data_IF_091075405220
#
_entry.id   IF_091075405220
#
_cell.length_a   1.000
_cell.length_b   1.000
_cell.length_c   1.000
_cell.angle_alpha   90.00
_cell.angle_beta   90.00
_cell.angle_gamma   90.00
#
_symmetry.space_group_name_H-M   'P 1'
#
loop_
_entity.id
_entity.type
_entity.pdbx_description
1 polymer ?
#
# COMPACT_ATOMS: atom_id res chain seq x y z
N UNK A 1 -18.91 15.56 -4.44
CA UNK A 1 -19.50 16.62 -4.76
C UNK A 1 -17.50 17.17 -5.03
N UNK A 2 -18.16 18.57 -5.79
CA UNK A 2 -17.03 19.34 -6.02
C UNK A 2 -15.91 19.77 -5.25
N UNK A 3 -16.34 19.79 -3.83
CA UNK A 3 -15.47 20.70 -3.38
C UNK A 3 -14.23 19.57 -2.29
N UNK A 4 -14.76 18.04 -2.56
CA UNK A 4 -13.22 17.18 -1.80
C UNK A 4 -12.12 17.58 -3.08
N UNK A 5 -12.04 17.97 -4.37
CA UNK A 5 -11.29 18.17 -4.78
C UNK A 5 -10.43 19.79 -4.97
N UNK A 6 -11.05 20.45 -4.42
CA UNK A 6 -10.30 21.83 -3.65
C UNK A 6 -9.41 21.68 -2.32
N UNK A 7 -9.84 20.53 -1.78
CA UNK A 7 -9.29 20.41 -0.19
C UNK A 7 -8.13 19.63 -0.30
N UNK A 8 -7.46 18.92 -1.68
CA UNK A 8 -6.08 18.37 -1.63
C UNK A 8 -5.04 19.30 -1.22
N UNK A 9 -4.11 18.67 -0.03
CA UNK A 9 -3.12 19.42 0.45
C UNK A 9 -2.18 19.81 -0.75
N UNK A 10 -1.75 20.81 -0.70
CA UNK A 10 -0.57 21.83 -1.41
C UNK A 10 0.39 20.75 -2.19
N UNK A 11 1.04 20.39 -1.36
CA UNK A 11 2.31 19.48 -1.36
C UNK A 11 1.41 18.12 -2.26
N UNK A 12 0.25 17.41 -1.89
CA UNK A 12 -0.35 16.52 -2.38
C UNK A 12 -1.12 17.13 -4.25
N UNK A 13 -1.18 18.16 -4.20
CA UNK A 13 -1.45 18.40 -5.67
C UNK A 13 -0.70 18.47 -6.00
N UNK A 14 0.81 19.42 -5.76
CA UNK A 14 2.10 19.19 -6.53
C UNK A 14 2.15 17.61 -7.25
N UNK A 15 2.43 16.62 -6.06
CA UNK A 15 2.77 15.61 -6.37
C UNK A 15 2.12 14.64 -7.73
N UNK A 16 1.15 14.59 -7.45
CA UNK A 16 -0.27 15.05 -8.32
C UNK A 16 0.19 15.47 -9.92
N UNK A 17 0.32 16.35 -9.64
CA UNK A 17 0.80 17.44 -11.25
C UNK A 17 2.21 17.12 -11.61
N UNK A 18 2.95 16.54 -10.83
CA UNK A 18 4.25 15.89 -10.98
C UNK A 18 3.90 14.51 -11.01
N UNK A 19 3.01 13.73 -11.32
CA UNK A 19 2.96 12.48 -11.56
C UNK A 19 2.82 12.23 -13.27
N UNK A 20 3.53 11.20 -13.50
CA UNK A 20 4.14 11.04 -14.61
C UNK A 20 5.11 9.97 -14.74
N UNK A 21 4.89 9.07 -16.07
CA UNK A 21 5.98 7.66 -15.75
C UNK A 21 7.32 7.61 -15.01
N UNK A 22 7.63 9.36 -14.76
CA UNK A 22 9.17 8.80 -14.48
C UNK A 22 9.18 9.06 -12.83
N UNK A 23 7.87 9.03 -12.32
CA UNK A 23 7.92 8.86 -10.65
C UNK A 23 7.90 7.21 -10.28
N UNK A 24 8.47 7.16 -9.20
CA UNK A 24 8.50 5.95 -8.54
C UNK A 24 6.96 5.58 -7.94
N UNK A 25 6.72 4.09 -7.80
CA UNK A 25 5.25 3.58 -8.03
C UNK A 25 5.82 3.58 -5.83
N UNK A 26 5.50 4.02 -5.03
CA UNK A 26 5.69 3.68 -4.04
C UNK A 26 4.95 3.26 -3.04
N UNK A 27 4.93 1.59 -2.83
CA UNK A 27 4.11 1.29 -1.90
C UNK A 27 4.31 0.89 -0.37
N UNK A 28 3.68 1.29 0.40
CA UNK A 28 4.25 2.04 2.03
C UNK A 28 3.28 1.18 3.15
N UNK A 29 4.16 0.64 4.38
CA UNK A 29 3.55 0.70 5.71
C UNK A 29 4.28 1.25 6.18
N UNK A 30 3.11 1.45 6.88
CA UNK A 30 3.25 2.59 8.13
C UNK A 30 3.33 1.78 9.55
N UNK A 31 3.86 1.87 11.06
CA UNK A 31 3.60 1.47 11.90
C UNK A 31 4.25 0.16 11.81
N UNK A 32 3.87 -1.08 13.16
CA UNK A 32 4.21 -2.20 13.62
C UNK A 32 3.67 -3.22 12.83
N UNK A 33 4.58 -3.79 11.96
CA UNK A 33 4.56 -4.71 10.89
C UNK A 33 4.60 -6.11 11.15
N UNK A 34 3.92 -6.61 11.90
CA UNK A 34 4.11 -7.97 12.76
C UNK A 34 3.82 -9.29 11.65
N UNK A 35 4.75 -10.28 11.79
CA UNK A 35 4.83 -11.57 11.06
C UNK A 35 3.88 -11.92 10.79
N UNK A 36 2.99 -12.24 11.55
CA UNK A 36 1.63 -13.07 11.53
C UNK A 36 0.39 -12.22 10.28
N UNK A 37 1.10 -10.68 10.25
CA UNK A 37 0.20 -10.23 8.91
C UNK A 37 1.14 -10.01 7.83
N UNK A 38 1.97 -10.90 7.72
CA UNK A 38 3.13 -11.12 6.16
C UNK A 38 2.21 -11.44 4.91
N UNK A 39 1.92 -10.35 4.33
CA UNK A 39 1.27 -10.67 3.18
C UNK A 39 2.34 -11.86 1.74
N UNK A 40 2.77 -12.32 2.25
CA UNK A 40 4.02 -13.54 1.34
C UNK A 40 3.24 -13.38 -0.01
N UNK A 41 1.89 -13.53 -0.83
CA UNK A 41 1.56 -13.49 -2.00
C UNK A 41 1.58 -12.21 -2.71
N UNK A 42 1.58 -11.38 -1.82
CA UNK A 42 1.96 -9.77 -2.68
C UNK A 42 2.99 -9.36 -2.48
N UNK A 43 3.86 -10.08 -1.84
CA UNK A 43 5.28 -9.97 -2.78
C UNK A 43 5.56 -10.82 -3.85
N UNK A 44 4.99 -12.04 -4.26
CA UNK A 44 4.75 -12.95 -5.33
C UNK A 44 4.55 -11.88 -6.17
N UNK A 45 3.45 -11.48 -5.86
CA UNK A 45 2.86 -10.57 -6.99
C UNK A 45 3.86 -9.48 -7.56
N UNK A 46 4.44 -8.77 -6.43
CA UNK A 46 5.28 -7.59 -7.36
C UNK A 46 6.43 -8.39 -7.64
N UNK A 47 6.81 -9.25 -7.92
CA UNK A 47 8.42 -10.16 -8.07
C UNK A 47 7.69 -10.46 -8.90
N UNK A 48 6.93 -11.11 -9.59
CA UNK A 48 6.15 -11.93 -10.89
C UNK A 48 6.08 -10.79 -11.75
N UNK A 49 5.55 -9.43 -11.46
CA UNK A 49 4.89 -8.15 -11.89
C UNK A 49 7.07 -7.23 -12.61
N UNK A 50 7.37 -7.45 -11.76
CA UNK A 50 9.02 -6.70 -12.05
C UNK A 50 9.21 -7.47 -13.34
N UNK A 51 9.15 -8.64 -13.26
CA UNK A 51 9.70 -9.97 -14.51
C UNK A 51 9.33 -9.39 -15.67
N UNK A 52 7.58 -9.82 -15.34
CA UNK A 52 7.28 -8.82 -17.48
C UNK A 52 7.33 -7.80 -17.62
N UNK A 53 7.40 -6.40 -16.72
CA UNK A 53 7.02 -4.78 -17.01
C UNK A 53 8.46 -4.66 -16.30
N UNK A 54 9.61 -4.01 -17.47
CA UNK A 54 10.61 -3.49 -17.27
C UNK A 54 10.22 -2.04 -16.82
N UNK A 55 9.31 -1.56 -17.04
CA UNK A 55 9.07 -0.23 -16.17
C UNK A 55 8.43 -0.16 -15.05
N UNK A 56 8.29 -1.18 -14.86
CA UNK A 56 7.61 -1.07 -13.29
C UNK A 56 8.43 -2.00 -12.41
N UNK A 57 9.38 -2.78 -12.88
CA UNK A 57 10.56 -3.03 -11.92
C UNK A 57 11.60 -1.89 -11.56
N UNK A 58 11.58 -0.87 -12.99
CA UNK A 58 12.63 0.40 -12.62
C UNK A 58 12.13 1.43 -11.52
N UNK A 59 10.79 1.04 -11.24
CA UNK A 59 9.84 2.22 -10.79
C UNK A 59 9.57 2.08 -9.27
N UNK A 60 9.38 0.66 -9.12
CA UNK A 60 8.51 -0.39 -7.78
C UNK A 60 9.62 0.53 -6.43
N UNK A 61 9.08 1.10 -5.43
CA UNK A 61 9.83 0.95 -4.25
C UNK A 61 9.05 0.93 -3.01
N UNK A 62 9.65 0.01 -2.42
CA UNK A 62 8.31 -0.63 -1.01
C UNK A 62 9.48 0.09 0.03
N UNK A 63 8.23 0.74 0.84
CA UNK A 63 9.10 1.24 1.86
C UNK A 63 7.94 1.10 3.51
N UNK A 64 9.05 0.53 4.41
CA UNK A 64 8.50 0.45 5.87
C UNK A 64 8.67 1.44 6.52
N UNK A 65 7.86 1.98 7.48
CA UNK A 65 8.36 3.13 8.30
C UNK A 65 8.03 2.68 9.88
N UNK A 66 8.34 2.37 10.99
CA UNK A 66 8.51 1.64 11.69
C UNK A 66 9.05 0.03 12.30
N UNK A 67 8.79 0.06 12.98
CA UNK A 67 9.14 -1.29 13.23
C UNK A 67 8.96 -2.37 12.69
N UNK A 68 9.05 -3.26 12.04
CA UNK A 68 9.21 -4.29 11.25
C UNK A 68 9.66 -6.07 11.37
N UNK A 69 9.03 -6.76 11.71
CA UNK A 69 9.67 -8.16 12.14
C UNK A 69 10.64 -8.61 11.10
N UNK A 70 11.51 -9.24 10.96
CA UNK A 70 12.35 -9.73 10.72
C UNK A 70 12.07 -10.95 9.24
N UNK A 71 10.54 -11.49 9.85
CA UNK A 71 10.60 -12.32 9.01
C UNK A 71 9.55 -11.59 7.63
N UNK A 72 9.58 -10.84 8.06
CA UNK A 72 8.37 -9.58 6.91
C UNK A 72 9.94 -9.31 5.61
N UNK A 73 11.29 -8.55 6.21
CA UNK A 73 11.96 -8.64 5.40
C UNK A 73 12.76 -9.69 4.84
N UNK A 74 13.18 -10.50 5.19
CA UNK A 74 13.34 -11.97 4.65
C UNK A 74 12.30 -12.50 3.51
N UNK A 75 10.87 -12.83 4.29
CA UNK A 75 10.04 -12.53 2.74
C UNK A 75 9.93 -11.87 1.36
N UNK A 76 10.47 -10.19 1.77
CA UNK A 76 10.39 -9.43 0.42
C UNK A 76 12.00 -9.64 0.03
N UNK A 77 12.78 -10.18 0.62
CA UNK A 77 14.27 -10.29 0.07
C UNK A 77 14.04 -11.58 -0.51
N UNK A 78 13.60 -12.81 -0.14
CA UNK A 78 13.59 -14.16 -0.73
C UNK A 78 13.18 -13.94 -2.06
N UNK A 79 11.59 -13.39 -2.61
CA UNK A 79 11.35 -13.04 -3.60
C UNK A 79 11.85 -12.12 -4.60
N UNK A 80 13.67 -11.44 -4.15
CA UNK A 80 14.34 -10.71 -5.10
C UNK A 80 13.57 -9.55 -5.29
N UNK A 81 13.55 -8.84 -4.03
CA UNK A 81 13.03 -7.57 -4.23
C UNK A 81 13.93 -6.89 -3.12
N UNK A 82 14.71 -7.12 -2.65
CA UNK A 82 15.63 -6.61 -1.94
C UNK A 82 16.00 -5.36 -2.09
N UNK A 83 16.41 -5.06 -3.61
CA UNK A 83 16.91 -4.12 -4.39
C UNK A 83 15.74 -2.57 -4.75
N UNK A 84 14.61 -3.11 -3.94
CA UNK A 84 13.44 -1.96 -4.36
C UNK A 84 13.05 -1.78 -2.59
N UNK A 85 13.39 -2.45 -1.50
CA UNK A 85 12.90 -2.06 -0.42
C UNK A 85 13.95 -1.08 0.69
N UNK A 86 12.90 -0.30 0.83
CA UNK A 86 13.95 0.69 2.25
C UNK A 86 12.94 0.51 3.29
N UNK A 87 13.65 -0.26 4.12
CA UNK A 87 13.52 -0.26 6.05
C UNK A 87 13.97 0.88 6.15
N UNK A 88 12.89 1.95 6.53
CA UNK A 88 13.52 2.90 8.02
C UNK A 88 12.84 3.46 8.60
N UNK A 89 12.79 1.98 9.50
CA UNK A 89 12.77 1.44 11.17
C UNK A 89 12.10 2.56 11.98
N UNK A 90 11.85 2.52 13.30
CA UNK A 90 11.39 3.48 14.00
C UNK A 90 11.52 5.17 13.35
N UNK A 91 10.25 6.07 13.08
CA UNK A 91 10.64 7.19 12.90
C UNK A 91 9.59 8.16 13.56
N UNK A 92 9.65 9.39 13.70
CA UNK A 92 8.35 10.27 14.09
C UNK A 92 7.68 10.16 13.45
N UNK A 93 6.18 10.54 14.21
CA UNK A 93 4.63 10.41 13.78
C UNK A 93 4.87 11.24 12.13
N UNK A 94 5.19 12.40 12.65
CA UNK A 94 5.19 13.65 11.30
C UNK A 94 6.01 12.58 10.09
N UNK A 95 6.66 12.09 10.14
CA UNK A 95 7.77 11.33 9.31
C UNK A 95 6.40 10.18 8.68
N UNK A 96 6.01 9.41 9.23
CA UNK A 96 5.51 8.58 9.07
C UNK A 96 3.89 9.08 8.32
N UNK A 97 3.40 10.37 8.46
CA UNK A 97 2.07 11.23 7.85
C UNK A 97 2.56 11.32 6.77
N UNK A 98 3.90 11.96 6.63
CA UNK A 98 4.44 12.16 5.09
C UNK A 98 4.43 10.74 4.18
N UNK A 99 5.07 10.35 4.79
CA UNK A 99 5.42 8.97 4.37
C UNK A 99 3.66 8.54 3.26
N UNK A 100 3.17 8.43 4.39
CA UNK A 100 1.71 8.14 3.97
C UNK A 100 0.96 9.00 2.70
N UNK A 101 1.38 10.12 3.05
CA UNK A 101 0.75 10.96 2.11
C UNK A 101 1.75 11.61 0.69
N UNK A 102 3.06 10.81 0.81
CA UNK A 102 3.42 10.37 -0.49
C UNK A 102 3.44 9.08 -1.13
N UNK A 103 3.25 8.34 -0.69
CA UNK A 103 2.92 6.59 -1.41
C UNK A 103 1.53 6.85 -2.35
N UNK A 104 2.40 6.18 -3.40
CA UNK A 104 1.12 5.68 -4.61
C UNK A 104 0.37 4.36 -3.98
N UNK A 105 0.45 3.89 -3.31
CA UNK A 105 -0.72 3.12 -2.32
C UNK A 105 -0.04 2.59 -1.45
N UNK A 106 -0.77 2.84 -0.24
CA UNK A 106 -0.59 2.47 1.44
C UNK A 106 -1.43 0.47 1.32
N UNK A 107 -0.72 0.11 2.08
CA UNK A 107 -0.86 -1.53 2.14
C UNK A 107 -1.48 -1.83 3.92
N UNK A 108 -2.09 -2.45 4.25
CA UNK A 108 -2.68 -2.56 5.35
C UNK A 108 -3.15 -3.83 5.93
N UNK A 109 -2.04 -4.83 5.93
CA UNK A 109 -2.34 -6.55 6.54
C UNK A 109 -2.78 -6.57 7.92
N UNK A 110 -3.89 -7.55 7.74
CA UNK A 110 -4.46 -7.97 9.19
C UNK A 110 -3.88 -9.05 9.31
N UNK A 111 -3.72 -9.45 11.03
CA UNK A 111 -3.53 -10.84 11.26
C UNK A 111 -4.74 -11.66 10.47
N UNK A 112 -4.37 -13.12 10.56
CA UNK A 112 -4.99 -14.15 9.85
C UNK A 112 -6.29 -14.52 11.00
N UNK A 113 -6.50 -14.24 12.06
CA UNK A 113 -6.81 -15.12 13.14
C UNK A 113 -8.63 -14.75 13.14
N UNK A 114 -9.20 -15.10 12.88
CA UNK A 114 -10.75 -14.81 12.36
C UNK A 114 -11.27 -13.88 13.61
N UNK A 115 -10.79 -13.75 14.95
CA UNK A 115 -11.49 -12.30 15.45
C UNK A 115 -11.01 -11.13 14.81
N UNK A 116 -9.91 -11.07 13.83
CA UNK A 116 -9.51 -10.24 13.35
C UNK A 116 -10.51 -9.33 12.11
N UNK A 117 -11.38 -10.16 11.64
CA UNK A 117 -12.30 -10.12 10.58
C UNK A 117 -13.06 -8.40 11.51
N UNK A 118 -13.64 -8.39 12.64
CA UNK A 118 -14.50 -7.31 13.05
C UNK A 118 -13.30 -5.98 13.50
N UNK A 119 -12.20 -6.53 13.38
CA UNK A 119 -11.08 -5.12 13.85
C UNK A 119 -11.07 -4.07 12.83
N UNK A 120 -10.99 -2.48 13.49
CA UNK A 120 -10.79 -1.84 12.37
C UNK A 120 -9.17 -1.14 13.31
N UNK A 121 -8.43 -1.23 12.29
CA UNK A 121 -6.65 -0.99 12.68
C UNK A 121 -6.84 0.31 12.82
N UNK A 122 -5.79 0.58 14.31
CA UNK A 122 -5.99 2.59 14.46
C UNK A 122 -5.57 3.20 13.23
N UNK A 123 -4.46 2.50 12.05
CA UNK A 123 -3.74 3.46 11.12
C UNK A 123 -4.75 3.19 10.16
N UNK A 124 -6.29 2.36 9.70
CA UNK A 124 -7.10 2.87 8.65
C UNK A 124 -7.29 4.39 8.61
N UNK A 125 -7.63 4.69 10.14
CA UNK A 125 -8.19 6.73 10.42
C UNK A 125 -7.07 7.31 9.22
N UNK A 126 -5.69 7.02 9.78
CA UNK A 126 -4.37 7.94 8.59
C UNK A 126 -4.33 7.65 7.70
N UNK A 127 -4.72 6.73 6.98
CA UNK A 127 -4.63 6.25 5.57
C UNK A 127 -5.80 7.05 5.27
N UNK A 128 -6.79 6.65 5.36
CA UNK A 128 -8.24 7.46 5.05
C UNK A 128 -8.12 9.10 4.27
N UNK A 129 -7.26 9.79 6.01
CA UNK A 129 -6.88 11.12 5.95
C UNK A 129 -5.97 11.16 4.82
N UNK A 130 -5.18 10.39 4.38
CA UNK A 130 -4.21 10.43 3.11
C UNK A 130 -4.55 10.75 2.35
N UNK A 131 -5.60 10.62 1.61
CA UNK A 131 -6.31 10.05 0.17
C UNK A 131 -5.56 9.22 -0.75
N UNK A 132 -4.21 8.02 -0.12
CA UNK A 132 -4.00 7.41 -1.28
C UNK A 132 -4.69 6.01 -1.05
N UNK A 133 -5.01 5.65 -2.02
CA UNK A 133 -5.33 4.21 -2.42
C UNK A 133 -5.17 3.31 -1.51
N UNK A 134 -5.55 2.41 -0.61
CA UNK A 134 -5.29 1.33 0.73
C UNK A 134 -5.44 -0.09 -0.17
N UNK A 135 -4.43 -0.97 -0.14
CA UNK A 135 -4.53 -2.43 0.07
C UNK A 135 -4.79 -2.79 1.37
N UNK A 136 -6.17 -3.04 1.68
CA UNK A 136 -6.05 -4.02 2.61
C UNK A 136 -6.07 -5.70 2.55
N UNK A 137 -5.29 -6.13 3.34
CA UNK A 137 -4.97 -7.93 3.40
C UNK A 137 -6.00 -8.41 4.13
N UNK A 138 -6.99 -9.49 4.17
CA UNK A 138 -7.41 -9.58 5.42
C UNK A 138 -8.75 -10.04 4.37
N UNK A 139 -10.12 -10.72 5.39
CA UNK A 139 -10.94 -10.96 5.34
C UNK A 139 -11.64 -9.84 4.32
N UNK A 140 -11.93 -10.45 3.33
CA UNK A 140 -13.29 -9.33 1.97
C UNK A 140 -14.43 -9.24 2.62
N UNK A 141 -14.58 -9.86 3.79
CA UNK A 141 -16.20 -9.62 4.36
C UNK A 141 -16.20 -9.50 5.44
N UNK A 142 -14.96 -7.99 5.80
CA UNK A 142 -14.61 -7.80 7.37
C UNK A 142 -15.27 -6.59 7.09
N UNK A 143 -14.89 -5.66 8.93
CA UNK A 143 -15.05 -4.75 8.48
C UNK A 143 -14.13 -3.24 8.33
N UNK A 144 -13.24 -3.80 7.79
CA UNK A 144 -12.44 -2.68 7.31
C UNK A 144 -12.15 -2.88 5.87
N UNK A 145 -13.55 -3.88 5.09
CA UNK A 145 -13.68 -3.84 3.49
C UNK A 145 -14.87 -3.16 3.54
N UNK A 146 -15.89 -3.44 4.48
CA UNK A 146 -17.08 -2.07 4.31
C UNK A 146 -16.58 -0.64 4.07
N UNK A 147 -15.50 -0.49 5.52
CA UNK A 147 -15.05 1.35 5.37
C UNK A 147 -14.65 1.02 4.27
N UNK A 148 -13.75 0.62 3.44
CA UNK A 148 -12.77 1.17 2.19
C UNK A 148 -13.94 1.10 0.81
N UNK A 149 -14.46 0.23 0.56
CA UNK A 149 -15.84 -0.18 -0.10
C UNK A 149 -17.02 1.37 0.02
N UNK A 150 -16.86 1.57 1.01
CA UNK A 150 -17.80 2.76 1.20
C UNK A 150 -17.40 4.20 0.98
N UNK A 151 -15.66 4.41 1.67
CA UNK A 151 -15.10 5.48 1.00
C UNK A 151 -14.79 5.74 -0.31
N UNK A 152 -14.92 4.28 -0.69
CA UNK A 152 -14.54 4.13 -2.33
C UNK A 152 -12.92 4.44 -2.36
N UNK A 153 -11.61 4.44 -1.22
CA UNK A 153 -10.81 4.38 -1.03
C UNK A 153 -9.87 3.41 -1.74
N UNK A 154 -10.10 2.12 -1.31
CA UNK A 154 -9.08 0.55 -1.90
C UNK A 154 -10.16 -0.53 -1.37
N UNK A 155 -9.41 -1.51 -1.09
CA UNK A 155 -10.04 -2.81 -1.25
C UNK A 155 -9.35 -3.33 -0.13
N UNK A 156 -10.55 -4.83 0.20
CA UNK A 156 -9.60 -6.08 1.41
C UNK A 156 -9.81 -7.18 0.24
N UNK A 157 -8.70 -7.34 0.49
CA UNK A 157 -8.21 -8.85 0.00
C UNK A 157 -7.73 -9.74 0.59
N UNK A 158 -8.07 -10.81 -0.13
CA UNK A 158 -7.74 -12.21 0.70
C UNK A 158 -5.91 -12.42 0.79
N UNK A 159 -5.18 -12.61 1.61
CA UNK A 159 -4.07 -13.06 1.68
C UNK A 159 -3.23 -14.20 0.42
N UNK A 160 -4.19 -15.10 0.31
CA UNK A 160 -3.55 -16.45 -1.09
C UNK A 160 -4.54 -15.68 -2.29
N UNK A 161 -5.18 -14.62 -2.29
CA UNK A 161 -5.87 -14.24 -3.57
C UNK A 161 -5.07 -13.68 -4.53
N UNK A 162 -4.56 -14.58 -5.27
CA UNK A 162 -3.08 -14.01 -5.84
C UNK A 162 -3.96 -13.00 -7.28
N UNK A 163 -5.06 -14.01 -7.90
CA UNK A 163 -5.53 -12.94 -8.74
C UNK A 163 -5.96 -11.91 -8.83
N UNK A 164 -6.93 -11.52 -7.72
CA UNK A 164 -7.25 -10.39 -7.15
C UNK A 164 -5.81 -9.45 -7.08
N UNK A 165 -5.01 -9.82 -6.34
CA UNK A 165 -3.85 -8.99 -5.93
C UNK A 165 -3.34 -8.24 -7.22
N UNK A 166 -2.84 -9.79 -8.05
CA UNK A 166 -2.62 -8.77 -9.45
C UNK A 166 -3.31 -8.01 -10.06
N UNK A 167 -4.63 -8.17 -10.41
CA UNK A 167 -5.77 -6.90 -11.10
C UNK A 167 -5.24 -5.48 -10.42
N UNK A 168 -5.09 -5.72 -8.95
CA UNK A 168 -5.51 -4.56 -8.48
C UNK A 168 -3.91 -3.70 -8.43
N UNK A 169 -3.16 -4.59 -7.95
CA UNK A 169 -1.67 -3.88 -8.48
C UNK A 169 -1.87 -3.48 -9.89
N UNK A 170 -2.42 -4.13 -10.48
CA UNK A 170 -2.26 -4.00 -12.31
C UNK A 170 -2.90 -2.37 -12.51
N UNK A 171 -4.15 -2.29 -12.10
CA UNK A 171 -4.93 -0.90 -11.91
C UNK A 171 -4.23 0.05 -11.13
N UNK A 172 -3.50 -0.20 -9.84
CA UNK A 172 -3.00 1.11 -9.50
C UNK A 172 -1.97 1.68 -10.13
N UNK A 173 -0.71 0.61 -10.84
CA UNK A 173 -0.04 0.94 -11.96
C UNK A 173 -0.28 1.92 -12.96
N UNK A 174 -1.29 1.20 -13.85
CA UNK A 174 -2.06 1.88 -14.65
C UNK A 174 -2.57 3.23 -14.50
N UNK A 175 -2.72 3.36 -13.17
CA UNK A 175 -3.78 4.95 -12.76
C UNK A 175 -2.39 5.75 -11.94
N UNK A 176 -1.62 4.92 -11.81
CA UNK A 176 -0.02 6.29 -11.40
C UNK A 176 0.51 6.49 -12.67
N UNK A 177 0.86 5.68 -13.56
CA UNK A 177 1.06 6.35 -15.19
C UNK A 177 0.26 7.23 -15.63
N UNK A 178 -1.19 6.89 -15.47
CA UNK A 178 -2.19 8.39 -16.14
C UNK A 178 -1.53 9.68 -14.70
N UNK A 179 -1.13 9.13 -13.69
CA UNK A 179 -0.93 10.37 -12.69
C UNK A 179 -2.77 10.55 -11.97
N UNK A 180 -3.54 9.97 -12.46
CA UNK A 180 -4.58 9.30 -11.68
C UNK A 180 -4.45 8.90 -10.13
N UNK A 181 -5.53 8.90 -9.25
CA UNK A 181 -5.90 8.04 -8.03
C UNK A 181 -6.43 7.29 -8.16
N UNK A 182 -6.77 5.85 -7.67
CA UNK A 182 -7.35 4.75 -7.94
C UNK A 182 -8.46 5.32 -6.75
#
# INVERSE_FOLDING_TARGET
GTDQATNIDPDQKSRLAAGGPDKNFVITHTGLFAADGNPTTLWKVLAAKCTKDEEFRKHLRIRFVGKTDDAILEAVREEGLDGHLTDMGYQPHAVAIREQRTASLLILPLRKEPEYRAVLPGKLFEYLASWRPVLGIGQPDGAMSMILNTTKTGVVLNWEDEASITRFIDLCWKNHLKGELT
#
